data_IF_461002099789
#
_entry.id   IF_461002099789
#
_cell.length_a   1.000
_cell.length_b   1.000
_cell.length_c   1.000
_cell.angle_alpha   90.00
_cell.angle_beta   90.00
_cell.angle_gamma   90.00
#
_symmetry.space_group_name_H-M   'P 1'
#
loop_
_entity.id
_entity.type
_entity.pdbx_description
1 polymer ?
#
# COMPACT_ATOMS: atom_id res chain seq x y z
N UNK A 1 -13.34 -7.75 -13.35
CA UNK A 1 -11.93 -7.23 -12.90
C UNK A 1 -11.11 -7.16 -13.95
N UNK A 2 -11.12 -7.40 -15.30
CA UNK A 2 -10.01 -6.93 -16.06
C UNK A 2 -10.67 -5.69 -16.80
N UNK A 3 -11.69 -5.16 -16.93
CA UNK A 3 -12.44 -4.10 -17.28
C UNK A 3 -12.12 -3.01 -16.73
N UNK A 4 -12.45 -3.60 -15.05
CA UNK A 4 -11.56 -2.45 -14.39
C UNK A 4 -10.38 -1.79 -14.36
N UNK A 5 -9.15 -2.67 -14.67
CA UNK A 5 -7.91 -2.23 -15.34
C UNK A 5 -8.04 -1.60 -16.25
N UNK A 6 -8.74 -1.74 -17.79
CA UNK A 6 -8.92 -0.99 -18.59
C UNK A 6 -9.17 -0.07 -18.74
N UNK A 7 -10.98 0.64 -17.61
CA UNK A 7 -10.65 1.70 -17.40
C UNK A 7 -9.70 2.50 -17.15
N UNK A 8 -8.92 2.00 -16.04
CA UNK A 8 -8.38 3.42 -14.71
C UNK A 8 -6.96 3.34 -15.96
N UNK A 9 -6.05 2.35 -16.81
CA UNK A 9 -5.29 2.82 -17.82
C UNK A 9 -5.78 3.88 -18.17
N UNK A 10 -6.68 3.87 -18.88
CA UNK A 10 -7.31 4.88 -20.11
C UNK A 10 -7.01 6.11 -19.20
N UNK A 11 -7.82 5.98 -17.96
CA UNK A 11 -7.74 7.17 -17.13
C UNK A 11 -6.43 7.98 -16.57
N UNK A 12 -5.53 7.20 -16.56
CA UNK A 12 -4.11 8.21 -16.72
C UNK A 12 -3.20 7.62 -17.70
N UNK A 13 -3.82 7.52 -19.26
CA UNK A 13 -3.21 8.60 -19.92
C UNK A 13 -3.74 10.06 -19.93
N UNK A 14 -4.86 10.44 -19.21
CA UNK A 14 -5.52 11.38 -19.25
C UNK A 14 -5.31 12.18 -17.46
N UNK A 15 -4.67 11.57 -17.09
CA UNK A 15 -4.25 12.68 -15.24
C UNK A 15 -2.89 11.55 -14.74
N UNK A 16 -1.39 11.88 -15.64
CA UNK A 16 -0.57 10.66 -15.26
C UNK A 16 0.11 11.26 -14.00
N UNK A 17 -0.25 12.50 -13.55
CA UNK A 17 0.21 12.85 -12.59
C UNK A 17 -0.65 13.41 -11.28
N UNK A 18 -1.48 12.79 -11.32
CA UNK A 18 -2.36 12.72 -9.70
C UNK A 18 -2.20 11.23 -8.79
N UNK A 19 -1.99 11.59 -7.76
CA UNK A 19 -1.30 10.19 -7.02
C UNK A 19 -2.94 9.52 -6.41
N UNK A 20 -3.93 10.22 -6.72
CA UNK A 20 -4.67 9.53 -6.66
C UNK A 20 -5.56 8.69 -7.67
N UNK A 21 -5.42 8.90 -8.60
CA UNK A 21 -5.62 7.84 -10.18
C UNK A 21 -4.50 6.91 -9.77
N UNK A 22 -3.38 6.80 -9.97
CA UNK A 22 -1.84 6.20 -9.87
C UNK A 22 -2.70 5.20 -8.56
N UNK A 23 -3.26 5.83 -7.16
CA UNK A 23 -3.48 5.02 -6.24
C UNK A 23 -4.47 3.78 -6.55
N UNK A 24 -5.50 4.62 -7.13
CA UNK A 24 -6.25 3.57 -7.53
C UNK A 24 -6.60 2.54 -8.48
N UNK A 25 -5.59 2.86 -9.25
CA UNK A 25 -4.83 1.63 -10.16
C UNK A 25 -3.83 0.59 -9.57
N UNK A 26 -3.55 0.68 -8.54
CA UNK A 26 -2.56 0.26 -7.65
C UNK A 26 -2.97 -0.48 -7.00
N UNK A 27 -4.32 -0.22 -6.33
CA UNK A 27 -4.98 -0.72 -5.46
C UNK A 27 -6.00 -1.83 -6.43
N UNK A 28 -6.43 -1.83 -7.46
CA UNK A 28 -6.52 -2.79 -8.92
C UNK A 28 -6.07 -3.63 -8.65
N UNK A 29 -4.35 -2.62 -9.24
CA UNK A 29 -3.51 -4.28 -9.20
C UNK A 29 -3.65 -5.14 -8.25
N UNK A 30 -3.61 -4.63 -6.82
CA UNK A 30 -3.21 -5.14 -5.62
C UNK A 30 -4.96 -6.44 -5.82
N UNK A 31 -6.13 -5.93 -6.17
CA UNK A 31 -7.15 -6.71 -6.16
C UNK A 31 -7.26 -7.85 -6.77
N UNK A 32 -6.78 -7.46 -8.09
CA UNK A 32 -5.95 -8.73 -9.61
C UNK A 32 -4.79 -9.77 -8.80
N UNK A 33 -4.27 -9.63 -7.73
CA UNK A 33 -3.09 -10.20 -7.50
C UNK A 33 -1.48 -10.04 -7.81
N UNK A 34 -1.78 -8.75 -8.40
CA UNK A 34 -0.35 -8.48 -9.16
C UNK A 34 0.06 -7.57 -8.22
N UNK A 35 0.51 -8.14 -7.16
CA UNK A 35 1.25 -7.21 -6.39
C UNK A 35 2.36 -6.49 -6.84
N UNK A 36 3.32 -6.96 -7.62
CA UNK A 36 4.21 -6.18 -8.31
C UNK A 36 4.20 -4.88 -8.98
N UNK A 37 2.93 -4.96 -9.29
CA UNK A 37 2.33 -3.66 -10.69
C UNK A 37 1.87 -2.71 -9.52
N UNK A 38 1.36 -3.84 -8.14
CA UNK A 38 0.43 -2.52 -6.84
C UNK A 38 1.16 -1.86 -6.74
N UNK A 39 2.81 -2.18 -6.11
CA UNK A 39 3.85 -1.95 -5.56
C UNK A 39 4.38 -0.88 -6.50
N UNK A 40 4.30 -0.63 -7.94
CA UNK A 40 4.89 0.05 -8.34
C UNK A 40 4.10 1.62 -8.93
N UNK A 41 2.82 1.31 -9.06
CA UNK A 41 1.54 2.65 -8.83
C UNK A 41 1.54 3.13 -7.85
N UNK A 42 1.38 2.54 -6.85
CA UNK A 42 1.68 3.13 -5.21
C UNK A 42 2.81 3.89 -4.97
N UNK A 43 4.48 3.13 -5.60
CA UNK A 43 5.20 4.26 -4.98
C UNK A 43 5.13 5.73 -5.64
N UNK A 44 4.42 5.47 -7.18
CA UNK A 44 4.60 7.00 -7.80
C UNK A 44 3.26 7.59 -6.91
N UNK A 45 2.18 7.01 -7.06
CA UNK A 45 1.19 7.38 -5.77
C UNK A 45 1.64 8.53 -5.07
N UNK A 46 2.72 8.05 -3.80
CA UNK A 46 3.19 8.38 -2.90
C UNK A 46 4.51 9.30 -3.44
N UNK A 47 5.19 9.20 -4.20
CA UNK A 47 5.87 10.55 -4.79
C UNK A 47 5.11 11.78 -5.46
N UNK A 48 3.77 11.10 -5.71
CA UNK A 48 2.75 12.99 -5.78
C UNK A 48 2.14 13.26 -4.97
N UNK A 49 2.05 12.72 -3.90
CA UNK A 49 0.69 12.43 -2.92
C UNK A 49 1.31 12.09 -1.34
N UNK A 50 2.36 12.44 -1.20
CA UNK A 50 3.57 11.92 -0.08
C UNK A 50 2.68 11.58 1.21
N UNK A 51 1.81 13.44 1.37
CA UNK A 51 0.96 13.58 3.08
C UNK A 51 -0.18 12.85 3.30
N UNK A 52 -0.92 11.68 1.76
CA UNK A 52 -1.72 11.15 2.04
C UNK A 52 -1.69 9.52 2.70
N UNK A 53 -2.22 9.85 4.52
CA UNK A 53 -2.02 8.41 4.89
C UNK A 53 -2.69 7.19 4.16
N UNK A 54 -3.58 7.12 3.01
CA UNK A 54 -4.31 6.48 3.18
C UNK A 54 -3.35 5.96 1.80
N UNK A 55 -3.03 6.33 0.88
CA UNK A 55 -1.83 5.71 0.23
C UNK A 55 -0.64 5.31 0.22
N UNK A 56 -0.11 5.77 1.62
CA UNK A 56 1.13 4.81 2.23
C UNK A 56 0.68 3.43 3.25
N UNK A 57 -0.86 3.69 3.24
CA UNK A 57 -1.76 2.19 3.74
C UNK A 57 -1.84 1.00 2.54
N UNK A 58 -1.73 1.64 1.52
CA UNK A 58 -2.17 0.86 0.26
C UNK A 58 -0.94 0.22 0.26
N UNK A 59 0.09 1.41 -0.07
CA UNK A 59 1.27 0.60 -0.29
C UNK A 59 1.86 -0.69 0.91
N UNK A 60 1.67 -0.37 2.09
CA UNK A 60 1.91 -1.16 2.81
C UNK A 60 1.70 -2.28 2.57
N UNK A 61 -0.20 -2.35 2.45
CA UNK A 61 -0.88 -3.75 1.92
C UNK A 61 -0.06 -4.20 0.91
N UNK A 62 0.25 -3.47 -0.13
CA UNK A 62 0.95 -4.07 -1.32
C UNK A 62 1.94 -4.87 -1.14
N UNK A 63 2.77 -4.01 -0.65
CA UNK A 63 4.58 -4.40 -0.29
C UNK A 63 4.45 -5.94 0.80
N UNK A 64 3.03 -5.85 1.44
CA UNK A 64 3.13 -7.04 2.73
C UNK A 64 2.73 -8.04 1.38
N UNK A 65 1.61 -8.02 0.92
CA UNK A 65 1.17 -9.08 -0.50
C UNK A 65 2.36 -9.66 -0.85
N UNK A 66 3.70 -8.43 -1.30
CA UNK A 66 4.78 -8.81 -2.09
C UNK A 66 5.61 -9.37 -1.22
N UNK A 67 5.68 -9.78 -0.06
CA UNK A 67 6.39 -10.61 0.42
C UNK A 67 7.91 -9.43 1.21
N UNK A 68 7.65 -8.06 0.65
CA UNK A 68 8.51 -6.86 1.58
C UNK A 68 8.13 -6.57 2.66
N UNK A 69 8.20 -7.40 3.78
CA UNK A 69 7.96 -7.32 5.09
C UNK A 69 8.19 -5.70 5.88
N UNK A 70 9.49 -5.78 5.53
CA UNK A 70 10.26 -4.44 6.04
C UNK A 70 9.86 -2.97 5.22
N UNK A 71 9.71 -2.61 3.91
CA UNK A 71 9.17 -1.40 3.48
C UNK A 71 8.01 -1.88 3.66
N UNK A 72 6.64 -2.47 3.62
CA UNK A 72 5.61 -2.32 3.91
C UNK A 72 5.06 -1.86 6.02
N UNK A 73 6.26 -2.30 6.58
CA UNK A 73 6.07 -1.87 7.91
C UNK A 73 6.74 -0.41 8.06
N UNK A 74 7.50 0.26 6.96
CA UNK A 74 7.79 1.14 6.37
C UNK A 74 6.76 2.42 6.01
N UNK A 75 6.01 1.97 5.57
CA UNK A 75 4.92 2.24 4.86
C UNK A 75 3.82 2.77 5.79
N UNK A 76 3.31 1.85 6.71
CA UNK A 76 2.45 1.55 7.79
C UNK A 76 2.50 2.49 9.07
N UNK A 77 4.37 2.79 9.15
CA UNK A 77 4.53 4.06 10.33
C UNK A 77 4.34 5.32 9.63
N UNK A 78 4.86 5.03 7.93
CA UNK A 78 4.23 7.14 7.70
C UNK A 78 3.08 6.88 7.71
N UNK A 79 1.97 6.11 7.27
CA UNK A 79 0.48 5.94 7.31
C UNK A 79 0.31 6.90 8.66
N UNK A 80 0.49 5.98 9.53
CA UNK A 80 0.29 6.36 11.03
C UNK A 80 0.70 7.51 11.45
N UNK A 81 1.76 7.90 11.28
CA UNK A 81 2.03 9.23 11.34
C UNK A 81 1.04 10.45 10.92
N UNK A 82 1.10 10.27 9.26
CA UNK A 82 -0.10 11.23 8.63
C UNK A 82 -1.53 11.15 9.04
N UNK A 83 -1.96 10.36 9.85
CA UNK A 83 -3.26 10.32 9.65
C UNK A 83 -3.63 11.39 11.32
N UNK A 84 -4.79 11.67 11.09
CA UNK A 84 -4.86 12.63 12.22
C UNK A 84 -6.11 11.96 13.41
N UNK A 85 -6.95 10.89 12.71
CA UNK A 85 -8.45 10.52 13.59
C UNK A 85 -7.89 8.94 14.15
N UNK A 86 -8.01 8.65 15.02
CA UNK A 86 -7.40 7.77 16.16
C UNK A 86 -7.81 6.25 15.69
N UNK A 87 -9.39 5.86 15.36
CA UNK A 87 -9.98 5.23 14.40
C UNK A 87 -9.09 4.41 13.36
N UNK A 88 -8.34 5.07 12.67
CA UNK A 88 -7.56 5.48 11.23
C UNK A 88 -6.48 4.39 11.61
N UNK A 89 -5.69 5.53 12.77
CA UNK A 89 -4.68 4.98 13.43
C UNK A 89 -4.25 3.63 13.77
N UNK A 90 -6.17 2.97 14.67
CA UNK A 90 -6.01 2.08 15.27
C UNK A 90 -5.72 1.10 13.95
N UNK A 91 -6.34 0.85 13.24
CA UNK A 91 -6.64 -0.04 12.03
C UNK A 91 -4.91 0.30 11.55
N UNK A 92 -3.87 1.09 11.13
CA UNK A 92 -2.60 1.04 10.92
C UNK A 92 -1.49 -0.07 11.84
N UNK A 93 -2.19 0.39 13.07
CA UNK A 93 -1.55 -0.09 14.25
C UNK A 93 -1.54 -1.56 14.92
N UNK A 94 -2.78 -1.94 14.35
CA UNK A 94 -3.09 -3.42 14.24
C UNK A 94 -2.57 -4.44 13.06
N UNK A 95 -2.49 -3.67 11.67
CA UNK A 95 -1.18 -4.28 10.56
C UNK A 95 0.03 -4.34 11.15
N UNK A 96 0.58 -3.37 11.92
CA UNK A 96 2.46 -2.94 11.59
C UNK A 96 2.44 -4.47 13.07
N UNK A 97 1.14 -4.60 14.01
CA UNK A 97 1.46 -5.58 15.28
C UNK A 97 1.39 -7.31 14.45
N UNK A 98 0.70 -7.10 13.94
CA UNK A 98 0.54 -8.53 12.81
C UNK A 98 1.74 -8.67 11.98
N UNK A 99 2.51 -7.46 11.32
CA UNK A 99 3.48 -8.22 10.82
C UNK A 99 4.78 -8.31 12.22
N UNK A 100 4.73 -8.09 12.90
CA UNK A 100 5.60 -7.59 14.04
C UNK A 100 5.96 -9.47 14.68
N UNK A 101 4.23 -9.68 14.69
CA UNK A 101 4.28 -10.98 15.79
C UNK A 101 4.15 -12.42 14.73
N UNK A 102 4.19 -12.09 13.19
CA UNK A 102 4.63 -13.03 12.33
C UNK A 102 6.10 -14.04 11.89
N UNK A 103 6.55 -12.81 12.86
CA UNK A 103 8.21 -12.94 13.08
C UNK A 103 8.82 -13.71 14.14
N UNK A 104 7.79 -13.78 15.10
CA UNK A 104 7.89 -14.44 16.10
C UNK A 104 8.17 -16.16 16.14
N UNK A 105 7.92 -16.83 14.90
CA UNK A 105 8.02 -18.34 14.39
C UNK A 105 9.18 -18.54 13.93
N UNK A 106 10.71 -18.15 13.88
CA UNK A 106 11.71 -18.27 12.85
C UNK A 106 13.11 -18.43 13.94
N UNK A 107 13.35 -18.52 14.98
CA UNK A 107 14.50 -18.27 15.65
C UNK A 107 14.32 -18.92 17.22
N UNK A 108 14.01 -20.94 16.55
CA UNK A 108 14.02 -21.82 17.67
C UNK A 108 14.57 -23.03 17.29
N UNK A 109 16.01 -23.08 16.41
CA UNK A 109 16.94 -24.08 16.67
C UNK A 109 18.43 -23.89 16.28
N UNK A 110 18.77 -23.50 17.63
CA UNK A 110 20.07 -24.41 17.63
C UNK A 110 20.34 -24.31 19.30
#
# INVERSE_FOLDING_TARGET
MQEAKAYIEQAILQLPKDGFVRDSLGWVYYQLGDFPAAVRELELAVALSPEDPTIHEHLGDAYLKNNDRPKASQAYVKALELHEEENKKEVVRRKLESLSSGDNHSGGLK
#
